data_IF_520934723567
#
_entry.id   IF_520934723567
#
_cell.length_a   1.000
_cell.length_b   1.000
_cell.length_c   1.000
_cell.angle_alpha   90.00
_cell.angle_beta   90.00
_cell.angle_gamma   90.00
#
_symmetry.space_group_name_H-M   'P 1'
#
loop_
_entity.id
_entity.type
_entity.pdbx_description
1 polymer ?
#
# COMPACT_ATOMS: atom_id res chain seq x y z
N UNK A 1 11.53 -1.00 24.04
CA UNK A 1 12.00 -0.67 22.66
C UNK A 1 11.25 -1.71 22.19
N UNK A 2 10.95 -1.02 20.85
CA UNK A 2 10.23 -1.74 19.70
C UNK A 2 10.69 -2.12 18.75
N UNK A 3 10.59 -3.20 17.96
CA UNK A 3 11.94 -3.86 17.03
C UNK A 3 11.70 -3.19 16.26
N UNK A 4 11.44 -1.99 15.41
CA UNK A 4 11.30 -1.05 14.36
C UNK A 4 12.02 0.75 14.84
N UNK A 5 12.08 0.42 16.31
CA UNK A 5 12.16 1.44 16.62
C UNK A 5 13.74 2.58 16.10
N UNK A 6 13.40 3.75 16.15
CA UNK A 6 14.98 4.76 14.56
C UNK A 6 14.72 4.24 13.59
N UNK A 7 13.54 3.42 12.72
CA UNK A 7 13.15 3.04 11.38
C UNK A 7 12.51 4.04 10.79
N UNK A 8 12.67 4.61 9.63
CA UNK A 8 11.83 5.07 9.04
C UNK A 8 11.56 5.03 7.56
N UNK A 9 10.16 4.95 7.22
CA UNK A 9 9.40 4.66 6.45
C UNK A 9 8.79 5.81 5.33
N UNK A 10 8.97 5.47 4.54
CA UNK A 10 8.05 6.38 3.29
C UNK A 10 7.22 5.76 2.75
N UNK A 11 6.06 6.20 2.70
CA UNK A 11 4.66 5.37 2.31
C UNK A 11 3.91 6.01 0.98
N UNK A 12 4.35 5.97 -0.36
CA UNK A 12 3.18 6.40 -1.09
C UNK A 12 2.70 5.25 -1.78
N UNK A 13 1.28 5.52 -0.92
CA UNK A 13 0.50 3.72 -1.11
C UNK A 13 -0.75 4.88 -0.94
N UNK A 14 -1.80 3.70 -1.52
CA UNK A 14 -3.22 4.35 -1.53
C UNK A 14 -4.23 2.89 -1.45
N UNK A 15 -5.70 2.93 -0.90
CA UNK A 15 -6.60 2.00 -0.41
C UNK A 15 -6.13 0.86 1.20
N UNK A 16 -5.67 -0.16 0.38
CA UNK A 16 -5.58 -1.23 1.78
C UNK A 16 -4.30 -1.86 1.76
N UNK A 17 -3.86 -2.62 1.32
CA UNK A 17 -3.23 -3.31 0.92
C UNK A 17 -1.45 -2.85 1.44
N UNK A 18 -1.13 -1.52 1.00
CA UNK A 18 0.23 -0.84 1.14
C UNK A 18 0.11 -0.23 2.39
N UNK A 19 -1.15 0.17 2.50
CA UNK A 19 -1.30 1.09 3.63
C UNK A 19 -1.60 -0.23 4.89
N UNK A 20 -1.84 -1.04 5.10
CA UNK A 20 -1.52 -1.99 6.05
C UNK A 20 0.07 -2.29 6.18
N UNK A 21 0.59 -2.64 5.29
CA UNK A 21 2.18 -2.89 5.70
C UNK A 21 2.56 -1.88 6.42
N UNK A 22 2.31 -0.41 5.84
CA UNK A 22 2.79 0.73 6.55
C UNK A 22 2.06 0.62 8.30
N UNK A 23 1.02 1.06 8.19
CA UNK A 23 0.22 0.60 9.81
C UNK A 23 0.97 -0.28 10.78
N UNK A 24 1.29 -1.85 10.30
CA UNK A 24 2.43 -2.63 10.78
C UNK A 24 3.93 -2.64 11.39
N UNK A 25 4.47 -1.84 10.43
CA UNK A 25 5.53 -1.37 10.41
C UNK A 25 5.29 -0.17 12.08
N UNK A 26 4.50 0.87 11.58
CA UNK A 26 4.21 1.67 12.67
C UNK A 26 4.11 1.47 13.97
N UNK A 27 3.14 0.15 14.23
CA UNK A 27 3.19 -0.43 15.36
C UNK A 27 4.05 -1.19 15.90
N UNK A 28 5.12 -1.71 15.36
CA UNK A 28 6.30 -2.06 15.21
C UNK A 28 6.98 -1.05 15.85
N UNK A 29 6.96 -0.11 15.74
CA UNK A 29 7.78 0.97 16.13
C UNK A 29 8.58 1.96 15.06
N UNK A 30 8.19 1.81 13.60
CA UNK A 30 9.31 2.79 12.43
C UNK A 30 8.23 4.05 12.52
N UNK A 31 9.06 5.33 12.23
CA UNK A 31 8.13 6.17 11.56
C UNK A 31 7.50 6.13 10.73
N UNK A 32 6.67 5.59 10.64
CA UNK A 32 5.61 5.83 8.85
C UNK A 32 5.21 7.72 8.39
N UNK A 33 6.03 7.99 7.42
CA UNK A 33 5.50 9.48 6.77
C UNK A 33 4.41 8.77 5.69
N UNK A 34 3.35 8.94 5.58
CA UNK A 34 1.83 8.39 4.91
C UNK A 34 2.43 10.26 3.63
N UNK A 35 2.67 9.72 2.65
CA UNK A 35 2.67 10.92 1.78
C UNK A 35 1.36 10.48 0.71
N UNK A 36 0.64 11.53 0.27
CA UNK A 36 -0.70 11.76 -0.10
C UNK A 36 -0.79 12.71 -1.16
N UNK A 37 -1.33 12.57 -2.16
CA UNK A 37 -1.84 13.37 -3.08
C UNK A 37 -2.78 14.64 -2.37
N UNK A 38 -2.65 15.98 -2.59
CA UNK A 38 -3.92 17.09 -2.31
C UNK A 38 -5.55 16.26 -2.41
N UNK A 39 -5.59 15.49 -3.31
CA UNK A 39 -6.84 15.00 -2.91
C UNK A 39 -7.03 13.87 -2.52
N UNK A 40 -6.43 13.38 -1.29
CA UNK A 40 -6.22 12.27 -0.30
C UNK A 40 -6.42 11.04 -1.03
N UNK A 41 -6.30 10.49 0.36
CA UNK A 41 -6.34 8.91 -0.19
C UNK A 41 -8.12 7.91 -0.13
N UNK A 42 -8.09 7.41 -1.07
CA UNK A 42 -9.42 7.26 -1.14
C UNK A 42 -10.64 6.52 -0.25
N UNK A 43 -9.52 6.03 0.11
CA UNK A 43 -10.05 5.12 2.04
C UNK A 43 -10.58 6.66 3.01
N UNK A 44 -10.16 7.60 2.92
CA UNK A 44 -11.01 8.81 3.66
C UNK A 44 -12.35 9.34 3.17
N UNK A 45 -12.84 8.49 2.19
CA UNK A 45 -14.21 8.97 1.84
C UNK A 45 -14.90 7.36 1.82
N UNK A 46 -14.23 6.26 1.90
CA UNK A 46 -14.83 5.32 1.69
C UNK A 46 -15.85 4.56 2.91
N UNK A 47 -15.72 5.22 4.07
CA UNK A 47 -16.88 4.92 5.53
C UNK A 47 -17.88 5.09 4.81
N UNK A 48 -18.79 5.58 4.21
CA UNK A 48 -20.33 5.97 3.96
C UNK A 48 -20.37 4.36 2.90
N UNK A 49 -19.88 3.70 2.18
CA UNK A 49 -19.78 2.68 1.62
C UNK A 49 -20.19 1.66 2.35
N UNK A 50 -19.80 1.44 3.59
CA UNK A 50 -19.33 0.45 4.55
C UNK A 50 -20.57 0.89 6.16
N UNK A 51 -21.27 1.93 5.78
CA UNK A 51 -22.10 1.98 6.95
C UNK A 51 -21.37 3.14 7.86
N UNK A 52 -19.99 3.85 8.00
CA UNK A 52 -18.88 3.98 8.75
C UNK A 52 -19.41 5.51 8.77
N UNK A 53 -18.82 6.38 9.82
CA UNK A 53 -18.43 7.53 9.34
C UNK A 53 -17.00 7.84 8.43
N UNK A 54 -17.08 8.78 7.71
CA UNK A 54 -15.64 9.78 7.00
C UNK A 54 -15.75 10.77 7.04
N UNK A 55 -15.25 11.80 8.48
CA UNK A 55 -15.26 12.95 8.39
C UNK A 55 -13.93 13.09 9.50
N UNK A 56 -13.35 14.64 10.07
CA UNK A 56 -12.11 14.70 10.09
C UNK A 56 -12.40 14.32 11.81
N UNK A 57 -13.45 14.39 12.56
CA UNK A 57 -13.45 13.71 13.93
C UNK A 57 -13.19 11.99 14.10
N UNK A 58 -13.89 11.44 13.00
CA UNK A 58 -13.83 10.04 13.01
C UNK A 58 -13.94 9.35 11.65
N UNK A 59 -13.11 8.42 11.40
CA UNK A 59 -12.97 7.79 10.13
C UNK A 59 -12.44 6.42 10.76
N UNK A 60 -12.77 5.62 11.18
CA UNK A 60 -12.59 4.22 11.84
C UNK A 60 -12.13 3.29 10.42
N UNK A 61 -12.68 3.47 9.12
CA UNK A 61 -12.26 2.90 8.09
C UNK A 61 -10.76 3.64 7.58
N UNK A 62 -10.05 4.54 7.43
CA UNK A 62 -9.07 5.19 7.08
C UNK A 62 -8.36 4.92 8.61
N UNK A 63 -8.39 5.08 9.59
CA UNK A 63 -7.34 4.94 10.88
C UNK A 63 -6.92 3.76 10.92
N UNK A 64 -8.28 2.90 10.77
CA UNK A 64 -7.49 1.46 10.86
C UNK A 64 -6.31 0.71 10.43
N UNK A 65 -6.03 1.68 8.96
CA UNK A 65 -4.92 1.04 8.03
C UNK A 65 -4.09 2.30 8.57
N UNK A 66 -4.31 2.96 8.53
CA UNK A 66 -3.30 5.00 8.95
C UNK A 66 -3.22 5.51 10.23
N UNK A 67 -3.60 4.62 11.27
CA UNK A 67 -3.43 5.16 12.56
C UNK A 67 -2.10 4.92 13.09
N UNK A 68 -1.35 6.14 13.68
CA UNK A 68 -0.05 6.01 13.87
C UNK A 68 1.25 6.36 13.06
N UNK A 69 0.49 6.74 11.88
CA UNK A 69 1.30 7.34 11.14
C UNK A 69 1.27 8.84 10.56
N UNK A 70 2.40 9.72 10.48
CA UNK A 70 2.66 10.70 9.97
C UNK A 70 2.00 11.09 8.75
N UNK A 71 1.19 12.40 8.48
CA UNK A 71 0.65 12.61 7.21
C UNK A 71 1.61 13.70 6.65
N UNK A 72 1.41 13.73 5.16
CA UNK A 72 2.04 14.41 4.61
C UNK A 72 1.22 14.91 3.07
N UNK A 73 0.93 15.94 2.73
CA UNK A 73 0.36 15.97 1.79
C UNK A 73 1.26 17.07 0.13
N UNK A 74 1.64 16.06 -0.80
CA UNK A 74 2.13 16.59 -1.98
C UNK A 74 2.03 16.10 -3.02
N UNK A 75 2.17 17.17 -3.54
CA UNK A 75 1.70 17.67 -5.57
C UNK A 75 2.49 17.11 -6.04
N UNK A 76 2.74 15.44 -5.98
CA UNK A 76 4.35 14.98 -6.95
C UNK A 76 4.26 15.35 -8.67
N UNK A 77 3.56 15.94 -8.78
CA UNK A 77 3.18 16.71 -10.43
C UNK A 77 4.10 18.06 -10.14
N UNK A 78 4.43 18.57 -9.48
CA UNK A 78 5.19 19.62 -9.12
C UNK A 78 6.59 19.46 -8.79
N UNK A 79 7.48 20.53 -9.25
CA UNK A 79 8.81 20.19 -9.05
C UNK A 79 9.06 20.50 -7.70
N UNK A 80 8.85 21.18 -7.32
CA UNK A 80 9.22 21.69 -5.97
C UNK A 80 8.81 20.39 -4.19
N UNK A 81 7.58 19.72 -5.03
CA UNK A 81 6.80 19.00 -4.01
C UNK A 81 7.64 17.89 -4.36
N UNK A 82 8.67 17.24 -6.01
CA UNK A 82 9.32 16.45 -6.22
C UNK A 82 10.13 16.64 -5.01
N UNK A 83 10.90 17.25 -5.22
CA UNK A 83 12.14 18.02 -4.32
C UNK A 83 12.01 17.90 -3.54
N UNK A 84 10.75 17.86 -2.38
CA UNK A 84 10.80 17.33 -1.13
C UNK A 84 10.45 16.08 -0.91
N UNK A 85 9.83 15.24 -1.94
CA UNK A 85 9.80 14.12 -1.28
C UNK A 85 10.84 13.15 -1.63
N UNK A 86 11.95 13.43 -2.31
CA UNK A 86 13.55 12.95 -2.56
C UNK A 86 14.40 13.42 -1.22
N UNK A 87 13.85 14.84 -0.97
CA UNK A 87 14.17 14.73 0.55
C UNK A 87 13.72 13.42 1.61
N UNK A 88 12.43 13.20 1.79
CA UNK A 88 12.39 12.53 2.55
C UNK A 88 12.70 10.84 2.23
N UNK A 89 12.80 10.83 0.80
CA UNK A 89 13.89 9.12 0.48
C UNK A 89 14.96 9.33 0.69
N UNK A 90 16.19 10.55 0.67
CA UNK A 90 16.93 10.45 1.24
C UNK A 90 17.37 10.16 2.84
N UNK A 91 16.51 10.79 3.70
CA UNK A 91 16.65 10.06 4.47
C UNK A 91 15.61 8.75 5.35
N UNK A 92 15.13 7.79 4.47
CA UNK A 92 14.40 6.77 4.78
C UNK A 92 15.27 5.80 4.72
N UNK A 93 14.91 4.52 4.88
CA UNK A 93 15.77 3.15 5.50
C UNK A 93 14.66 2.32 4.68
N UNK A 94 13.08 2.66 4.33
CA UNK A 94 12.44 1.84 3.46
C UNK A 94 11.37 2.63 2.45
N UNK A 95 10.89 2.64 1.60
CA UNK A 95 9.79 2.94 0.59
C UNK A 95 8.90 2.35 0.37
N UNK A 96 7.69 2.61 0.88
CA UNK A 96 6.57 1.13 0.79
C UNK A 96 5.74 2.05 -0.47
N UNK A 97 5.02 1.24 -1.45
CA UNK A 97 4.68 1.73 -2.19
C UNK A 97 3.48 0.52 -3.26
N UNK A 98 2.25 1.48 -3.63
CA UNK A 98 1.26 0.27 -4.56
C UNK A 98 0.85 1.04 -5.92
N UNK A 99 1.99 2.01 -6.18
CA UNK A 99 1.10 2.76 -7.21
C UNK A 99 2.01 1.59 -8.72
N UNK A 100 1.05 1.68 -9.52
CA UNK A 100 1.40 1.38 -10.95
C UNK A 100 2.99 1.29 -11.06
N UNK A 101 3.31 0.56 -11.98
CA UNK A 101 4.77 0.48 -12.08
C UNK A 101 4.88 1.41 -13.53
N UNK A 102 4.21 1.65 -14.23
CA UNK A 102 4.09 2.77 -15.33
C UNK A 102 4.24 4.00 -14.64
N UNK A 103 3.07 4.37 -13.81
CA UNK A 103 3.32 5.44 -12.87
C UNK A 103 4.28 5.53 -12.11
N UNK A 104 5.02 4.78 -11.23
CA UNK A 104 5.90 5.18 -11.42
C UNK A 104 7.41 5.06 -11.86
N UNK A 105 7.29 4.79 -12.94
CA UNK A 105 8.24 4.84 -13.71
C UNK A 105 8.58 6.30 -15.08
N UNK A 106 6.94 7.22 -14.91
CA UNK A 106 6.96 8.08 -15.45
C UNK A 106 6.90 9.04 -14.63
N UNK A 107 7.08 8.86 -12.99
CA UNK A 107 7.41 9.83 -12.02
C UNK A 107 9.01 9.81 -11.57
N UNK A 108 9.87 8.73 -12.29
CA UNK A 108 11.40 7.99 -12.02
C UNK A 108 11.01 8.10 -10.77
N UNK A 109 10.29 6.85 -9.95
CA UNK A 109 9.96 6.58 -8.67
C UNK A 109 10.26 5.51 -8.36
N UNK A 110 10.56 4.28 -9.43
CA UNK A 110 10.50 3.00 -9.70
C UNK A 110 11.60 2.60 -9.82
N UNK A 111 12.41 1.29 -8.96
CA UNK A 111 13.25 0.70 -8.15
C UNK A 111 14.73 1.34 -9.13
N UNK A 112 14.93 0.89 -10.43
CA UNK A 112 15.58 1.18 -11.11
C UNK A 112 15.88 2.83 -11.79
N UNK A 113 14.93 3.24 -11.21
CA UNK A 113 15.05 5.42 -11.07
C UNK A 113 15.87 5.54 -9.75
N UNK A 114 15.44 5.16 -8.72
CA UNK A 114 15.88 5.26 -7.20
C UNK A 114 17.43 4.40 -7.01
N UNK A 115 17.82 3.32 -7.48
CA UNK A 115 18.25 2.38 -6.79
C UNK A 115 20.10 2.60 -6.64
N UNK A 116 20.79 3.66 -7.66
CA UNK A 116 21.71 4.23 -7.57
C UNK A 116 21.81 5.31 -6.52
N UNK A 117 20.87 6.58 -6.63
CA UNK A 117 20.61 7.46 -6.07
C UNK A 117 20.21 7.24 -4.69
N UNK A 118 19.40 5.87 -4.43
CA UNK A 118 19.45 5.77 -3.12
C UNK A 118 19.73 4.25 -2.63
N UNK A 119 21.18 3.72 -2.47
CA UNK A 119 21.75 2.60 -2.28
C UNK A 119 21.31 1.73 -1.42
N UNK A 120 20.92 2.30 0.06
CA UNK A 120 20.40 1.71 1.13
C UNK A 120 19.01 1.89 1.43
N UNK A 121 18.53 2.23 0.69
CA UNK A 121 16.58 1.97 0.52
C UNK A 121 16.49 1.34 -0.24
N UNK A 122 15.37 0.54 0.99
CA UNK A 122 15.09 -1.05 0.94
C UNK A 122 13.58 -0.37 0.27
N UNK A 123 13.19 -1.39 -1.01
CA UNK A 123 12.72 -0.44 -1.96
C UNK A 123 11.39 -1.57 -1.75
N UNK A 124 9.93 -1.47 -1.28
CA UNK A 124 8.87 -2.59 -1.49
C UNK A 124 7.88 -2.01 -2.03
N UNK A 125 7.04 -2.55 -3.10
CA UNK A 125 6.18 -2.14 -3.88
C UNK A 125 5.32 -3.75 -3.72
N UNK A 126 4.03 -3.28 -3.90
CA UNK A 126 2.87 -4.32 -4.05
C UNK A 126 2.51 -4.11 -5.66
N UNK A 127 2.50 -4.80 -5.75
CA UNK A 127 1.34 -5.22 -7.12
C UNK A 127 0.43 -6.26 -7.59
N UNK A 128 -0.41 -6.23 -8.30
CA UNK A 128 -1.36 -7.16 -7.74
C UNK A 128 -1.37 -8.51 -9.08
N UNK A 129 -0.13 -8.07 -9.72
CA UNK A 129 0.18 -9.43 -10.50
C UNK A 129 1.82 -9.54 -10.91
N UNK A 130 2.38 -8.43 -9.73
CA UNK A 130 3.88 -8.45 -10.12
C UNK A 130 4.49 -7.49 -11.26
N UNK A 131 5.88 -7.50 -11.51
CA UNK A 131 6.61 -7.04 -12.26
C UNK A 131 6.81 -7.58 -13.66
N UNK A 132 6.37 -8.59 -13.98
CA UNK A 132 6.17 -9.36 -15.00
C UNK A 132 4.87 -10.03 -15.80
N UNK A 133 5.02 -10.45 -17.22
CA UNK A 133 4.10 -11.10 -17.50
C UNK A 133 2.65 -10.11 -18.35
N UNK A 134 1.97 -11.20 -18.67
CA UNK A 134 0.65 -10.03 -19.69
C UNK A 134 0.08 -9.58 -18.78
N UNK A 135 -0.32 -9.51 -17.29
CA UNK A 135 -0.85 -8.93 -16.69
C UNK A 135 -0.24 -7.55 -15.74
N UNK A 136 0.87 -7.43 -15.82
CA UNK A 136 1.84 -6.22 -14.80
C UNK A 136 0.97 -4.95 -14.94
N UNK A 137 0.28 -4.46 -16.60
CA UNK A 137 0.07 -2.89 -16.08
C UNK A 137 -1.73 -3.19 -15.52
N UNK A 138 -2.72 -4.21 -15.26
CA UNK A 138 -3.49 -4.64 -14.57
C UNK A 138 -3.94 -3.79 -13.82
N UNK A 139 -4.75 -3.17 -12.73
CA UNK A 139 -5.57 -3.00 -11.89
C UNK A 139 -5.61 -4.22 -11.01
N UNK A 140 -4.99 -4.36 -9.68
CA UNK A 140 -4.97 -5.16 -8.88
C UNK A 140 -5.90 -5.32 -7.73
N UNK A 141 -7.06 -5.60 -7.60
CA UNK A 141 -7.83 -5.65 -6.43
C UNK A 141 -7.11 -6.88 -5.62
N UNK A 142 -7.88 -7.28 -5.05
CA UNK A 142 -7.86 -8.31 -4.44
C UNK A 142 -8.65 -9.15 -4.55
N UNK A 143 -9.77 -8.42 -5.06
CA UNK A 143 -11.07 -9.29 -5.33
C UNK A 143 -10.74 -10.29 -6.79
N UNK A 144 -10.44 -9.27 -7.70
CA UNK A 144 -9.67 -9.67 -8.82
C UNK A 144 -8.29 -10.11 -8.97
N UNK A 145 -7.52 -9.97 -8.39
CA UNK A 145 -5.69 -10.76 -8.19
C UNK A 145 -5.70 -11.96 -7.74
N UNK A 146 -6.19 -11.97 -6.15
CA UNK A 146 -5.70 -13.04 -5.49
C UNK A 146 -7.06 -13.99 -5.75
N UNK A 147 -8.37 -13.65 -5.40
CA UNK A 147 -9.67 -14.09 -5.47
C UNK A 147 -9.84 -14.99 -6.55
N UNK A 148 -10.18 -14.05 -7.45
CA UNK A 148 -10.39 -14.55 -9.50
C UNK A 148 -9.52 -15.25 -9.73
N UNK A 149 -8.68 -14.50 -9.99
CA UNK A 149 -7.29 -14.95 -11.14
C UNK A 149 -6.11 -15.77 -10.60
N UNK A 150 -6.38 -15.91 -8.99
CA UNK A 150 -5.46 -16.81 -8.00
C UNK A 150 -6.03 -18.08 -7.89
N UNK A 151 -7.61 -18.19 -8.21
CA UNK A 151 -7.86 -18.84 -8.36
C UNK A 151 -8.88 -19.97 -6.99
N UNK A 152 -9.05 -18.54 -5.93
CA UNK A 152 -9.01 -19.05 -4.03
C UNK A 152 -10.54 -19.06 -3.99
N UNK A 153 -11.66 -18.15 -5.07
CA UNK A 153 -12.89 -18.26 -4.99
C UNK A 153 -13.35 -19.96 -6.10
N UNK A 154 -12.23 -20.23 -6.58
CA UNK A 154 -13.25 -21.43 -7.13
C UNK A 154 -12.68 -22.66 -6.04
N UNK A 155 -11.76 -22.46 -5.16
CA UNK A 155 -10.99 -23.53 -4.09
C UNK A 155 -12.42 -23.71 -3.06
N UNK A 156 -12.69 -22.33 -2.94
CA UNK A 156 -13.74 -21.98 -1.77
C UNK A 156 -15.02 -22.65 -2.28
N UNK A 157 -15.20 -22.81 -3.92
CA UNK A 157 -16.73 -23.41 -4.14
C UNK A 157 -17.55 -24.48 -3.77
N UNK A 158 -18.64 -24.63 -3.25
CA UNK A 158 -19.29 -25.71 -3.19
C UNK A 158 -19.91 -26.77 -4.45
N UNK A 159 -19.26 -27.31 -4.55
CA UNK A 159 -19.99 -28.38 -5.55
C UNK A 159 -21.84 -28.95 -5.55
N UNK A 160 -22.35 -27.95 -5.57
CA UNK A 160 -23.50 -28.30 -5.15
C UNK A 160 -24.42 -27.99 -6.08
N UNK A 161 -25.97 -28.04 -6.60
CA UNK A 161 -26.83 -27.27 -7.19
C UNK A 161 -27.13 -25.98 -6.84
N UNK A 162 -27.37 -24.81 -7.50
CA UNK A 162 -27.77 -23.89 -6.52
C UNK A 162 -26.31 -23.04 -5.33
N UNK A 163 -25.40 -23.58 -5.77
CA UNK A 163 -24.17 -22.82 -5.09
C UNK A 163 -23.54 -21.88 -6.29
N UNK A 164 -23.25 -21.07 -5.79
CA UNK A 164 -22.13 -19.35 -6.35
C UNK A 164 -20.87 -19.70 -5.44
N UNK A 165 -19.80 -18.76 -6.34
CA UNK A 165 -19.01 -18.71 -5.57
C UNK A 165 -18.87 -17.65 -4.19
N UNK A 166 -17.87 -18.01 -3.42
CA UNK A 166 -17.91 -17.47 -1.75
C UNK A 166 -16.74 -16.07 -1.87
N UNK A 167 -16.81 -15.18 -1.73
CA UNK A 167 -15.98 -14.24 -1.63
C UNK A 167 -16.18 -13.69 -0.14
N UNK A 168 -14.88 -13.71 0.25
CA UNK A 168 -13.76 -13.43 1.27
C UNK A 168 -14.42 -11.90 1.85
N UNK A 169 -14.40 -11.37 3.18
CA UNK A 169 -14.89 -9.99 3.59
C UNK A 169 -13.59 -9.25 2.69
N UNK A 170 -14.31 -8.22 2.05
CA UNK A 170 -13.54 -7.29 1.51
C UNK A 170 -12.07 -6.41 2.24
N UNK A 171 -11.17 -6.73 1.52
CA UNK A 171 -9.62 -6.63 2.00
C UNK A 171 -8.62 -7.48 2.38
N UNK A 172 -9.33 -9.00 2.76
CA UNK A 172 -8.83 -10.06 3.06
C UNK A 172 -7.42 -10.03 1.96
N UNK A 173 -7.56 -10.07 1.06
CA UNK A 173 -6.29 -10.62 0.37
C UNK A 173 -5.54 -9.13 0.22
N UNK A 174 -5.84 -7.96 0.46
CA UNK A 174 -4.70 -6.84 0.86
C UNK A 174 -4.28 -7.05 2.27
N UNK A 175 -4.90 -7.38 3.35
CA UNK A 175 -4.36 -7.62 4.83
C UNK A 175 -3.16 -8.53 4.72
N UNK A 176 -3.72 -9.67 3.55
CA UNK A 176 -2.89 -10.85 3.62
C UNK A 176 -1.23 -10.04 3.32
N UNK A 177 -1.78 -10.24 1.79
CA UNK A 177 -0.35 -9.17 1.29
C UNK A 177 0.72 -8.03 2.12
N UNK A 178 -0.32 -7.22 2.84
CA UNK A 178 0.32 -6.19 3.33
C UNK A 178 0.94 -6.92 4.58
N UNK A 179 0.45 -7.92 5.02
CA UNK A 179 1.50 -8.61 6.36
C UNK A 179 2.48 -9.35 5.58
N UNK A 180 2.33 -10.13 5.00
CA UNK A 180 4.05 -10.57 4.28
C UNK A 180 4.79 -9.55 3.37
N UNK A 181 4.47 -8.44 2.87
CA UNK A 181 5.37 -7.45 2.46
C UNK A 181 6.12 -6.90 4.22
N UNK A 182 5.25 -6.78 5.06
CA UNK A 182 6.24 -6.21 6.62
C UNK A 182 6.58 -6.92 6.71
N UNK A 183 6.51 -8.26 7.18
CA UNK A 183 7.40 -9.39 7.36
C UNK A 183 8.76 -9.45 6.53
N UNK A 184 8.76 -9.10 4.83
CA UNK A 184 9.81 -9.37 4.12
C UNK A 184 10.44 -7.63 4.49
N UNK A 185 10.04 -6.89 4.71
CA UNK A 185 10.66 -5.78 5.17
C UNK A 185 11.41 -5.76 6.48
N UNK A 186 10.79 -6.54 7.56
CA UNK A 186 11.23 -6.54 8.80
C UNK A 186 12.63 -7.76 8.38
N UNK A 187 13.25 -8.48 7.18
CA UNK A 187 14.18 -8.91 7.22
C UNK A 187 15.45 -8.65 6.22
N UNK A 188 14.50 -7.16 5.74
CA UNK A 188 15.63 -7.15 4.36
C UNK A 188 16.73 -6.23 5.67
#
# INVERSE_FOLDING_TARGET
MKPLEGITVVELSTYIAAPSCGRILATQGARVIKVESPAGDVERKFGPTLFCPANDEENPIYDTLNGGKDHLMLDLKKPEDMERFHKLLAKADVFVTNNRLQALKKMRLDYDSLKERYPKLVYAILLGYGEKGPKVNLPGFDAIAMFATGGLIQDMMVDAPGSYPVYLPMGFGDLVCGTALAGAIGTA
#
